data_IF_708411631252
#
_entry.id   IF_708411631252
#
_cell.length_a   1.000
_cell.length_b   1.000
_cell.length_c   1.000
_cell.angle_alpha   90.00
_cell.angle_beta   90.00
_cell.angle_gamma   90.00
#
_symmetry.space_group_name_H-M   'P 1'
#
loop_
_entity.id
_entity.type
_entity.pdbx_description
1 polymer ?
#
# COMPACT_ATOMS: atom_id res chain seq x y z
N UNK A 1 -3.83 -7.23 -10.38
CA UNK A 1 -4.77 -7.53 -8.79
C UNK A 1 -4.18 -6.72 -7.97
N UNK A 2 -4.75 -5.86 -7.14
CA UNK A 2 -3.95 -5.41 -6.20
C UNK A 2 -3.63 -6.14 -4.72
N UNK A 3 -2.48 -5.95 -4.27
CA UNK A 3 -2.08 -6.52 -2.88
C UNK A 3 -3.00 -5.90 -1.58
N UNK A 4 -3.57 -6.59 -0.91
CA UNK A 4 -4.22 -5.68 0.28
C UNK A 4 -3.41 -5.72 1.42
N UNK A 5 -4.08 -5.13 2.57
CA UNK A 5 -3.20 -4.75 3.79
C UNK A 5 -4.30 -4.60 5.06
N UNK A 6 -4.57 -5.33 5.87
CA UNK A 6 -5.71 -4.58 6.59
C UNK A 6 -5.31 -4.34 8.07
N UNK A 7 -6.02 -3.28 8.44
CA UNK A 7 -5.79 -2.49 9.47
C UNK A 7 -6.87 -1.44 10.29
N UNK A 8 -6.77 -0.67 11.00
CA UNK A 8 -7.76 -0.23 11.69
C UNK A 8 -7.30 1.46 11.32
N UNK A 9 -8.45 2.69 10.81
CA UNK A 9 -7.75 3.64 10.47
C UNK A 9 -8.12 4.58 12.34
N UNK A 10 -6.87 5.51 12.60
CA UNK A 10 -7.30 5.78 13.73
C UNK A 10 -6.53 7.41 13.55
N UNK A 11 -6.82 8.23 14.86
CA UNK A 11 -6.07 9.35 15.02
C UNK A 11 -4.88 8.96 16.01
N UNK A 12 -3.78 8.85 16.07
CA UNK A 12 -2.66 8.62 17.28
C UNK A 12 -2.12 9.91 17.56
N UNK A 13 -2.09 10.75 18.03
CA UNK A 13 -1.40 11.84 19.07
C UNK A 13 -2.25 13.14 17.45
N UNK A 14 -2.71 13.22 17.71
CA UNK A 14 -3.27 14.03 15.93
C UNK A 14 -2.80 13.48 14.84
N UNK A 15 -2.21 12.28 14.57
CA UNK A 15 -1.77 12.07 13.20
C UNK A 15 -2.73 11.04 12.74
N UNK A 16 -2.99 11.04 11.90
CA UNK A 16 -3.68 9.86 10.79
C UNK A 16 -3.15 8.76 10.52
N UNK A 17 -3.61 7.57 11.25
CA UNK A 17 -2.60 6.37 11.44
C UNK A 17 -3.16 5.46 10.52
N UNK A 18 -2.77 4.65 9.79
CA UNK A 18 -3.58 2.57 9.84
C UNK A 18 -2.23 2.16 10.87
N UNK A 19 -3.33 1.42 11.61
CA UNK A 19 -2.70 0.19 12.52
C UNK A 19 -3.19 -0.59 12.05
N UNK A 20 -1.59 -1.36 11.25
CA UNK A 20 -1.99 -2.95 10.61
C UNK A 20 -1.50 -3.62 11.58
N UNK A 21 -1.63 -5.19 11.47
CA UNK A 21 -1.94 -6.43 12.43
C UNK A 21 0.00 -6.79 12.50
N UNK A 22 0.83 -6.75 11.38
CA UNK A 22 1.94 -7.32 10.81
C UNK A 22 2.81 -6.12 10.36
N UNK A 23 2.98 -5.44 9.69
CA UNK A 23 3.34 -3.77 9.65
C UNK A 23 3.69 -2.83 10.21
N UNK A 24 3.15 -2.61 11.38
CA UNK A 24 3.18 -0.97 12.25
C UNK A 24 1.86 -0.60 12.11
N UNK A 25 2.21 0.90 12.36
CA UNK A 25 1.62 2.04 12.32
C UNK A 25 2.04 2.67 11.00
N UNK A 26 1.21 2.75 10.40
CA UNK A 26 1.17 3.33 8.77
C UNK A 26 0.50 4.92 8.63
N UNK A 27 1.68 6.10 8.09
CA UNK A 27 0.77 7.20 8.50
C UNK A 27 -0.26 6.99 7.26
N UNK A 28 -1.35 7.77 7.42
CA UNK A 28 -2.85 7.64 6.33
C UNK A 28 -2.40 9.57 5.65
N UNK A 29 -2.50 9.63 4.19
CA UNK A 29 -2.14 10.55 3.28
C UNK A 29 -3.61 11.78 4.01
N UNK A 30 -3.51 12.96 3.58
CA UNK A 30 -4.42 13.92 3.97
C UNK A 30 -5.54 13.61 2.91
N UNK A 31 -5.22 13.25 1.68
CA UNK A 31 -6.18 13.11 0.99
C UNK A 31 -7.72 11.64 1.45
N UNK A 32 -6.42 10.59 1.79
CA UNK A 32 -7.21 9.54 1.93
C UNK A 32 -7.95 10.14 3.55
N UNK A 33 -7.23 10.42 4.77
CA UNK A 33 -8.05 10.48 5.99
C UNK A 33 -8.99 11.36 5.74
N UNK A 34 -9.13 12.33 4.34
CA UNK A 34 -10.48 13.37 4.36
C UNK A 34 -11.63 12.59 4.01
N UNK A 35 -11.16 11.38 3.02
CA UNK A 35 -12.37 10.52 2.34
C UNK A 35 -12.76 9.48 3.31
N UNK A 36 -11.94 8.89 4.16
CA UNK A 36 -12.58 7.56 5.54
C UNK A 36 -13.15 8.86 6.32
N UNK A 37 -13.08 10.05 6.58
CA UNK A 37 -13.98 10.75 8.06
C UNK A 37 -15.28 10.73 7.06
N UNK A 38 -15.65 11.39 5.98
CA UNK A 38 -16.20 12.11 5.04
C UNK A 38 -17.18 10.77 5.25
N UNK A 39 -16.82 9.16 5.04
CA UNK A 39 -17.60 7.83 4.80
C UNK A 39 -17.42 7.10 6.03
N UNK A 40 -17.35 7.62 7.34
CA UNK A 40 -17.16 7.33 8.49
C UNK A 40 -16.59 6.30 9.06
N UNK A 41 -15.13 6.04 8.49
CA UNK A 41 -14.60 5.02 8.79
C UNK A 41 -13.28 5.01 9.63
N UNK A 42 -12.96 6.17 9.94
CA UNK A 42 -12.27 6.50 11.41
C UNK A 42 -12.99 5.58 12.58
N UNK A 43 -11.99 4.94 12.83
CA UNK A 43 -11.40 3.84 14.39
C UNK A 43 -12.86 2.68 14.24
N UNK A 44 -12.66 2.48 12.17
CA UNK A 44 -13.17 1.24 11.72
C UNK A 44 -11.91 0.12 10.68
N UNK A 45 -11.95 -1.23 10.98
CA UNK A 45 -11.16 -1.80 10.50
C UNK A 45 -11.50 -1.60 8.84
N UNK A 46 -10.29 -1.52 7.80
CA UNK A 46 -10.39 -1.45 6.27
C UNK A 46 -9.22 -2.30 5.56
N UNK A 47 -9.36 -2.19 4.25
CA UNK A 47 -8.13 -2.62 3.50
C UNK A 47 -7.72 -1.94 2.90
N UNK A 48 -6.35 -1.24 2.75
CA UNK A 48 -5.48 -1.11 1.87
C UNK A 48 -5.16 -1.98 0.78
N UNK A 49 -5.35 -1.34 -0.62
CA UNK A 49 -5.11 -2.13 -1.86
C UNK A 49 -3.99 -1.17 -2.14
N UNK A 50 -3.02 -1.97 -2.65
CA UNK A 50 -1.41 -1.80 -3.89
C UNK A 50 -1.54 -1.94 -4.90
N UNK A 51 -1.17 -1.93 -5.78
CA UNK A 51 -1.25 -2.08 -7.15
C UNK A 51 0.54 -2.09 -7.21
N UNK A 52 0.72 -3.50 -8.04
CA UNK A 52 2.34 -3.85 -8.20
C UNK A 52 2.96 -2.78 -8.24
N UNK A 53 2.39 -1.53 -10.01
CA UNK A 53 3.09 -0.47 -9.94
C UNK A 53 3.35 0.49 -9.15
N UNK A 54 2.70 0.02 -8.08
CA UNK A 54 3.41 1.40 -6.90
C UNK A 54 4.15 1.00 -5.72
N UNK A 55 4.82 -0.05 -5.83
CA UNK A 55 6.07 -0.61 -5.29
C UNK A 55 6.54 -0.04 -5.90
N UNK A 56 8.00 0.90 -5.18
CA UNK A 56 8.95 1.50 -5.62
C UNK A 56 10.21 0.66 -5.38
N UNK A 57 11.53 0.72 -5.95
CA UNK A 57 12.46 1.07 -5.20
C UNK A 57 13.86 1.72 -4.76
N UNK A 58 12.81 3.25 -4.95
CA UNK A 58 13.18 4.36 -4.44
C UNK A 58 12.07 4.79 -3.15
N UNK A 59 12.35 6.21 -2.55
CA UNK A 59 11.19 6.87 -1.71
C UNK A 59 10.67 7.95 -3.06
N UNK A 60 9.26 7.62 -2.95
CA UNK A 60 8.85 8.43 -3.90
C UNK A 60 9.18 10.27 -3.86
N UNK A 61 9.17 10.93 -4.53
CA UNK A 61 9.59 12.51 -4.24
C UNK A 61 8.99 13.26 -3.92
N UNK A 62 7.62 13.03 -4.07
CA UNK A 62 6.51 13.76 -3.92
C UNK A 62 6.11 14.38 -2.50
N UNK A 63 6.35 12.94 -1.51
CA UNK A 63 5.94 13.10 -0.21
C UNK A 63 6.59 13.25 0.87
N UNK A 64 7.27 13.62 1.46
CA UNK A 64 8.41 13.15 2.65
C UNK A 64 7.28 13.19 4.31
N UNK A 65 6.24 13.15 4.42
CA UNK A 65 5.25 13.10 5.25
C UNK A 65 4.89 11.69 5.31
N UNK A 66 5.24 10.92 6.04
CA UNK A 66 5.25 9.53 6.58
C UNK A 66 5.57 8.84 4.89
N UNK A 67 6.50 7.89 5.53
CA UNK A 67 7.25 6.72 3.80
C UNK A 67 6.10 5.76 4.98
N UNK A 68 5.51 4.50 3.98
CA UNK A 68 5.60 3.10 3.99
C UNK A 68 6.63 2.17 3.37
N UNK A 69 7.84 1.82 4.20
CA UNK A 69 8.77 0.58 3.62
C UNK A 69 8.37 -0.79 4.22
N UNK A 70 9.13 -1.82 3.04
CA UNK A 70 8.68 -2.65 3.52
C UNK A 70 9.81 -3.83 3.50
N UNK A 71 10.66 -4.29 4.18
CA UNK A 71 11.96 -4.89 3.71
C UNK A 71 10.79 -6.78 3.34
N UNK A 72 10.99 -6.92 2.71
CA UNK A 72 10.97 -8.10 1.96
C UNK A 72 12.35 -9.10 1.21
N UNK A 73 11.92 -10.23 0.83
CA UNK A 73 12.50 -11.20 0.57
C UNK A 73 12.00 -11.62 -1.16
N UNK A 74 12.80 -11.53 -2.20
CA UNK A 74 12.41 -11.89 -3.41
C UNK A 74 11.85 -13.57 -3.38
N UNK A 75 10.87 -13.82 -3.47
CA UNK A 75 10.92 -15.48 -4.02
C UNK A 75 10.80 -15.85 -4.95
N UNK A 76 10.82 -15.04 -5.92
CA UNK A 76 10.92 -15.28 -7.95
C UNK A 76 10.92 -13.83 -8.30
N UNK A 77 11.09 -13.94 -9.85
CA UNK A 77 11.27 -12.69 -10.74
C UNK A 77 10.96 -13.19 -12.14
N UNK A 78 9.68 -12.43 -12.73
CA UNK A 78 9.91 -12.71 -13.67
C UNK A 78 9.99 -11.60 -15.16
N UNK A 79 10.01 -11.97 -15.57
CA UNK A 79 10.92 -10.91 -16.57
C UNK A 79 9.27 -10.64 -17.82
N UNK A 80 9.00 -9.54 -17.79
CA UNK A 80 7.62 -9.83 -19.00
C UNK A 80 7.88 -8.58 -19.88
N UNK A 81 8.28 -8.65 -21.17
CA UNK A 81 8.88 -7.77 -22.11
C UNK A 81 9.64 -6.52 -21.18
N UNK A 82 9.53 -5.41 -21.53
CA UNK A 82 10.27 -4.64 -20.90
C UNK A 82 10.66 -4.28 -18.80
N UNK A 83 9.31 -5.21 -18.55
CA UNK A 83 9.44 -4.94 -16.71
C UNK A 83 9.20 -6.08 -16.49
N UNK A 84 9.89 -5.96 -15.03
CA UNK A 84 10.34 -7.37 -14.19
C UNK A 84 9.26 -6.94 -13.55
N UNK A 85 8.71 -8.43 -12.45
CA UNK A 85 7.28 -9.07 -11.51
C UNK A 85 8.60 -9.41 -10.70
N UNK A 86 8.64 -8.47 -9.56
CA UNK A 86 9.39 -9.26 -8.34
C UNK A 86 8.20 -10.02 -7.93
N UNK A 87 7.70 -11.09 -7.04
CA UNK A 87 7.17 -11.44 -6.29
C UNK A 87 8.01 -11.99 -4.47
N UNK A 88 7.41 -11.45 -3.76
CA UNK A 88 7.50 -11.85 -2.41
C UNK A 88 6.57 -12.10 -1.32
N UNK A 89 6.45 -13.07 -0.32
CA UNK A 89 6.04 -13.41 0.68
C UNK A 89 5.63 -11.66 1.80
N UNK A 90 4.31 -11.48 2.15
CA UNK A 90 4.24 -10.30 2.92
C UNK A 90 2.97 -10.98 4.28
N UNK A 91 3.78 -11.37 5.33
CA UNK A 91 3.45 -12.12 6.31
C UNK A 91 1.66 -13.03 5.84
N UNK A 92 2.58 -14.03 5.11
CA UNK A 92 1.60 -15.21 4.68
C UNK A 92 0.95 -14.68 3.01
N UNK A 93 0.69 -14.00 2.90
CA UNK A 93 -0.20 -13.09 1.67
C UNK A 93 1.08 -13.52 0.19
N UNK A 94 1.09 -13.96 -1.09
CA UNK A 94 1.85 -14.01 -1.88
C UNK A 94 1.72 -12.10 -2.26
N UNK A 95 2.78 -11.32 -2.86
CA UNK A 95 2.71 -10.07 -3.22
C UNK A 95 3.21 -10.20 -4.99
N UNK A 96 3.08 -9.45 -5.50
CA UNK A 96 4.18 -8.68 -6.72
C UNK A 96 4.42 -7.40 -6.57
N UNK A 97 5.77 -6.98 -6.96
CA UNK A 97 5.77 -5.71 -7.58
C UNK A 97 6.54 -5.77 -8.83
N UNK A 98 6.05 -4.92 -9.51
CA UNK A 98 6.56 -3.91 -10.83
C UNK A 98 7.49 -3.11 -10.70
N UNK A 99 8.17 -3.43 -11.32
CA UNK A 99 9.82 -3.01 -11.39
C UNK A 99 10.47 -2.37 -12.80
N UNK A 100 11.10 -2.18 -12.97
CA UNK A 100 12.21 -1.42 -14.22
C UNK A 100 12.79 -2.77 -14.72
N UNK A 101 12.70 -2.74 -16.10
CA UNK A 101 13.46 -4.09 -16.68
C UNK A 101 14.83 -4.14 -16.35
N UNK A 102 15.32 -2.74 -16.25
CA UNK A 102 16.62 -2.79 -15.30
C UNK A 102 16.96 -3.24 -13.59
N UNK A 103 15.88 -3.64 -13.08
CA UNK A 103 16.18 -3.82 -11.83
C UNK A 103 16.96 -5.70 -11.57
N UNK A 104 18.29 -5.61 -10.90
CA UNK A 104 18.95 -6.68 -11.11
C UNK A 104 18.50 -7.12 -9.89
N UNK A 105 17.31 -7.82 -9.12
CA UNK A 105 16.97 -7.93 -7.90
C UNK A 105 16.33 -9.45 -8.66
N UNK A 106 16.43 -10.59 -7.85
CA UNK A 106 16.48 -11.77 -8.24
C UNK A 106 15.84 -12.35 -6.83
N UNK A 107 15.62 -13.66 -7.00
CA UNK A 107 15.13 -14.90 -5.75
C UNK A 107 16.45 -14.86 -4.88
N UNK A 108 15.62 -14.71 -3.40
CA UNK A 108 16.53 -14.89 -2.60
C UNK A 108 17.29 -13.40 -1.81
N UNK A 109 17.23 -12.14 -3.33
CA UNK A 109 17.72 -10.90 -2.45
C UNK A 109 16.46 -10.55 -1.58
N UNK A 110 17.01 -9.87 -0.64
CA UNK A 110 16.17 -8.51 0.84
C UNK A 110 16.37 -7.08 0.00
N UNK A 111 15.37 -6.74 -0.01
CA UNK A 111 15.32 -5.30 -0.71
C UNK A 111 13.81 -4.59 -0.19
N UNK A 112 14.27 -3.54 0.56
CA UNK A 112 13.35 -2.62 0.34
C UNK A 112 12.66 -2.12 -0.59
N UNK A 113 10.83 -1.86 -0.21
CA UNK A 113 10.60 -1.26 -1.45
C UNK A 113 9.36 -0.64 -0.33
N UNK A 114 9.56 0.77 -1.04
CA UNK A 114 8.68 1.50 -0.64
C UNK A 114 6.79 2.08 -1.22
N UNK A 115 6.14 2.37 -0.64
CA UNK A 115 4.89 2.28 -1.37
C UNK A 115 4.32 3.95 -1.54
N UNK A 116 3.96 3.91 -2.96
CA UNK A 116 3.61 5.24 -3.42
C UNK A 116 2.50 5.37 -2.66
N UNK A 117 2.51 6.00 -1.74
CA UNK A 117 0.99 6.63 -1.10
C UNK A 117 -0.10 7.53 -1.67
N UNK A 118 0.50 8.39 -2.81
CA UNK A 118 -0.11 8.74 -3.56
C UNK A 118 -1.47 7.98 -4.36
N UNK A 119 -1.09 7.18 -4.33
CA UNK A 119 -2.02 5.66 -5.06
C UNK A 119 -2.56 4.81 -4.80
N UNK A 120 -2.63 4.81 -3.19
CA UNK A 120 -3.50 3.72 -2.20
C UNK A 120 -4.65 3.98 -2.04
N UNK A 121 -5.15 3.03 -2.37
CA UNK A 121 -6.85 2.67 -2.57
C UNK A 121 -7.14 2.22 -0.92
N UNK A 122 -8.43 2.51 -0.48
CA UNK A 122 -9.38 1.60 0.40
C UNK A 122 -10.14 1.36 0.05
N UNK A 123 -11.01 0.24 1.21
CA UNK A 123 -11.94 -0.84 0.71
C UNK A 123 -12.65 -0.96 1.59
N UNK A 124 -13.88 -0.90 2.02
CA UNK A 124 -14.86 -1.81 2.65
C UNK A 124 -14.33 -3.15 2.60
N UNK A 125 -14.00 -3.50 3.83
CA UNK A 125 -13.97 -4.96 4.29
C UNK A 125 -14.78 -5.92 4.09
N UNK A 126 -16.81 -5.52 4.22
CA UNK A 126 -17.74 -6.08 4.25
C UNK A 126 -18.20 -6.46 2.78
N UNK A 127 -17.84 -5.13 2.24
CA UNK A 127 -18.68 -5.11 0.64
C UNK A 127 -17.23 -5.30 -0.12
N UNK A 128 -16.34 -5.05 0.03
CA UNK A 128 -15.13 -5.01 -0.71
C UNK A 128 -15.30 -3.71 -1.62
N UNK A 129 -15.97 -2.67 -1.39
CA UNK A 129 -15.79 -1.66 -2.32
C UNK A 129 -14.79 -0.74 -2.40
N UNK A 130 -15.08 0.02 -3.12
CA UNK A 130 -13.05 1.11 -3.38
C UNK A 130 -14.20 2.28 -2.66
N UNK A 131 -13.33 2.83 -1.20
CA UNK A 131 -14.58 3.64 -1.01
C UNK A 131 -13.58 4.95 -1.17
N UNK A 132 -12.21 4.83 -2.38
CA UNK A 132 -11.80 6.33 -2.19
C UNK A 132 -12.52 6.16 -4.22
N UNK A 133 -12.94 5.44 -4.38
CA UNK A 133 -13.16 6.15 -5.80
C UNK A 133 -14.78 6.07 -5.52
N UNK A 134 -15.84 6.46 -4.15
CA UNK A 134 -16.94 6.53 -3.87
C UNK A 134 -17.12 8.29 -3.87
N UNK A 135 -17.70 8.42 -5.21
CA UNK A 135 -18.64 9.61 -5.17
C UNK A 135 -19.50 10.30 -3.66
N UNK A 136 -19.26 11.33 -3.39
CA UNK A 136 -20.02 12.17 -2.50
C UNK A 136 -21.49 13.07 -3.35
N UNK A 137 -22.19 13.15 -2.88
CA UNK A 137 -23.64 14.16 -2.90
C UNK A 137 -22.71 15.34 -3.44
N UNK A 138 -21.96 15.85 -2.62
CA UNK A 138 -20.77 17.11 -2.86
C UNK A 138 -19.45 17.26 -3.78
N UNK A 139 -19.30 15.70 -4.47
CA UNK A 139 -17.79 15.75 -5.35
C UNK A 139 -18.66 15.88 -6.83
#
# INVERSE_FOLDING_TARGET
MPDFIKGLAIEKLGIPTFRTENDGDIPIPDFLWKILKRWGYVGRNIEFGIRPEHFLEKPAEADTRGEWKMEVTVTARELLGAEVILHFNNNGQDCCAKVSGDSLLDKGDKVTLWIDMAYISAFDLETQENITLRKGIFS
#
